data_IF_194672655546
#
_entry.id   IF_194672655546
#
_cell.length_a   1.000
_cell.length_b   1.000
_cell.length_c   1.000
_cell.angle_alpha   90.00
_cell.angle_beta   90.00
_cell.angle_gamma   90.00
#
_symmetry.space_group_name_H-M   'P 1'
#
loop_
_entity.id
_entity.type
_entity.pdbx_description
1 polymer ?
#
# COMPACT_ATOMS: atom_id res chain seq x y z
N UNK A 1 -8.90 -18.74 13.53
CA UNK A 1 -9.76 -18.11 12.47
C UNK A 1 -9.16 -16.98 11.96
N UNK A 2 -9.14 -17.30 10.25
CA UNK A 2 -8.68 -16.97 9.26
C UNK A 2 -9.42 -15.10 9.34
N UNK A 3 -8.49 -14.36 9.37
CA UNK A 3 -9.34 -12.93 9.29
C UNK A 3 -9.45 -12.40 8.40
N UNK A 4 -10.61 -11.47 8.21
CA UNK A 4 -11.01 -11.20 6.78
C UNK A 4 -9.76 -10.23 6.36
N UNK A 5 -9.36 -10.28 4.89
CA UNK A 5 -8.91 -9.17 3.85
C UNK A 5 -9.74 -8.38 3.67
N UNK A 6 -9.11 -7.03 3.13
CA UNK A 6 -9.74 -6.09 2.77
C UNK A 6 -8.68 -5.34 1.30
N UNK A 7 -9.47 -4.89 0.56
CA UNK A 7 -8.06 -4.11 -0.48
C UNK A 7 -8.90 -2.93 -1.31
N UNK A 8 -7.86 -1.81 -0.77
CA UNK A 8 -8.29 -0.35 -1.52
C UNK A 8 -7.51 -0.14 -2.17
N UNK A 9 -7.53 0.98 -2.63
CA UNK A 9 -6.77 1.75 -4.07
C UNK A 9 -7.04 3.32 -3.82
N UNK A 10 -6.25 4.56 -3.40
CA UNK A 10 -6.85 5.55 -3.55
C UNK A 10 -6.12 6.65 -3.50
N UNK A 11 -5.98 7.95 -4.07
CA UNK A 11 -4.74 9.06 -3.51
C UNK A 11 -4.14 8.84 -2.35
N UNK A 12 -3.37 9.60 -2.61
CA UNK A 12 -2.31 9.99 -1.10
C UNK A 12 -1.55 10.95 -1.18
N UNK A 13 -1.24 12.05 -0.91
CA UNK A 13 -0.20 12.90 -0.71
C UNK A 13 1.13 12.12 0.18
N UNK A 14 2.35 12.45 -0.60
CA UNK A 14 3.33 12.14 0.15
C UNK A 14 4.33 13.40 0.19
N UNK A 15 5.36 13.26 0.83
CA UNK A 15 6.19 14.16 1.03
C UNK A 15 7.04 15.14 -0.07
N UNK A 16 7.02 13.90 -1.22
CA UNK A 16 7.60 14.12 -2.37
C UNK A 16 6.31 14.90 -3.87
N UNK A 17 5.33 14.25 -3.47
CA UNK A 17 3.67 15.05 -4.33
C UNK A 17 2.59 14.15 -3.96
N UNK A 18 1.48 14.09 -5.31
CA UNK A 18 0.56 13.38 -5.19
C UNK A 18 0.96 11.90 -5.94
N UNK A 19 0.61 11.31 -5.20
CA UNK A 19 0.59 9.69 -6.03
C UNK A 19 -0.87 8.98 -5.12
N UNK A 20 -0.41 7.31 -5.65
CA UNK A 20 -1.81 6.58 -5.49
C UNK A 20 -1.19 5.50 -4.00
N UNK A 21 -2.03 4.67 -3.46
CA UNK A 21 -1.73 3.71 -2.38
C UNK A 21 -2.86 2.33 -2.64
N UNK A 22 -1.90 1.79 -2.67
CA UNK A 22 -2.99 0.26 -2.25
C UNK A 22 -2.67 -0.51 -1.19
N UNK A 23 -3.92 -0.98 -0.24
CA UNK A 23 -3.65 -1.32 1.14
C UNK A 23 -4.20 -2.36 1.35
N UNK A 24 -3.66 -3.79 1.56
CA UNK A 24 -4.79 -5.18 1.94
C UNK A 24 -4.24 -4.79 3.89
N UNK A 25 -5.84 -5.17 3.95
CA UNK A 25 -6.13 -5.11 5.71
C UNK A 25 -6.04 -6.25 5.67
N UNK A 26 -5.34 -7.17 6.98
CA UNK A 26 -5.97 -8.30 7.43
C UNK A 26 -6.95 -7.61 8.60
N UNK A 27 -7.86 -7.95 8.95
CA UNK A 27 -8.49 -7.39 10.01
C UNK A 27 -8.42 -6.01 9.79
N UNK A 28 -8.27 -5.24 10.81
CA UNK A 28 -8.00 -3.57 11.18
C UNK A 28 -6.71 -3.20 11.05
N UNK A 29 -5.69 -4.21 10.41
CA UNK A 29 -4.45 -3.65 10.62
C UNK A 29 -3.85 -3.83 8.97
N UNK A 30 -3.28 -2.90 8.26
CA UNK A 30 -2.19 -3.08 7.25
C UNK A 30 -1.33 -4.65 7.36
N UNK A 31 -1.75 -5.36 6.56
CA UNK A 31 -0.26 -6.13 6.24
C UNK A 31 0.76 -6.27 4.79
N UNK A 32 0.01 -5.53 4.25
CA UNK A 32 0.65 -5.03 2.81
C UNK A 32 0.25 -3.76 2.46
N UNK A 33 1.34 -3.18 1.62
CA UNK A 33 0.95 -1.75 1.02
C UNK A 33 2.00 -1.64 -0.11
N UNK A 34 1.73 -0.88 -1.19
CA UNK A 34 2.15 -0.30 -2.10
C UNK A 34 2.19 1.01 -2.26
N UNK A 35 2.81 1.65 -2.23
CA UNK A 35 3.16 3.51 -2.59
C UNK A 35 3.72 3.71 -4.28
N UNK A 36 2.79 4.25 -4.94
CA UNK A 36 3.44 4.54 -6.37
C UNK A 36 3.09 6.58 -5.91
N UNK A 37 4.88 6.40 -6.60
CA UNK A 37 5.14 8.51 -6.55
C UNK A 37 6.21 8.43 -7.45
N UNK A 38 5.11 9.24 -8.28
CA UNK A 38 6.46 9.46 -9.49
C UNK A 38 6.82 8.52 -10.79
N UNK A 39 5.49 7.68 -10.80
CA UNK A 39 6.11 6.76 -11.45
C UNK A 39 6.99 5.22 -11.46
N UNK A 40 7.39 5.16 -9.57
CA UNK A 40 7.98 4.51 -8.94
C UNK A 40 7.19 3.91 -7.96
N UNK A 41 7.13 2.43 -7.69
CA UNK A 41 6.42 2.07 -6.84
C UNK A 41 7.18 1.26 -5.76
N UNK A 42 6.98 1.92 -4.50
CA UNK A 42 7.45 0.85 -3.57
C UNK A 42 6.54 0.02 -2.55
N UNK A 43 7.02 -1.60 -2.65
CA UNK A 43 6.21 -2.17 -2.17
C UNK A 43 6.34 -2.62 -0.40
N UNK A 44 5.35 -2.70 0.66
CA UNK A 44 5.84 -3.22 1.90
C UNK A 44 4.94 -3.76 2.48
N UNK A 45 5.50 -4.95 3.31
CA UNK A 45 4.85 -5.82 4.43
C UNK A 45 5.62 -5.32 5.57
N UNK A 46 6.22 -4.66 5.77
CA UNK A 46 7.39 -4.20 7.16
C UNK A 46 7.00 -2.93 7.40
N UNK A 47 7.00 -2.47 8.67
CA UNK A 47 6.39 -1.14 9.48
C UNK A 47 7.87 -0.14 9.99
N UNK A 48 9.08 -1.31 10.16
CA UNK A 48 10.40 -0.72 9.30
C UNK A 48 10.80 0.19 8.02
N UNK A 49 10.23 -0.35 7.06
CA UNK A 49 10.17 0.23 5.65
C UNK A 49 10.22 1.75 5.32
N UNK A 50 11.48 2.44 5.14
CA UNK A 50 11.22 3.75 5.15
C UNK A 50 11.57 4.34 3.62
N UNK A 51 11.19 4.74 3.34
CA UNK A 51 11.72 5.84 1.86
C UNK A 51 11.76 7.20 2.08
N UNK A 52 13.09 7.69 2.17
CA UNK A 52 12.46 9.49 2.58
C UNK A 52 11.68 10.98 1.69
N UNK A 53 10.98 10.11 0.32
CA UNK A 53 10.64 10.71 -0.50
C UNK A 53 8.84 10.31 -0.42
N UNK A 54 8.94 8.92 0.50
CA UNK A 54 7.46 8.70 0.75
C UNK A 54 7.07 8.81 2.41
N UNK A 55 8.09 8.27 2.75
CA UNK A 55 7.70 8.23 3.90
C UNK A 55 7.66 7.08 4.47
N UNK A 56 7.42 6.18 5.62
CA UNK A 56 7.47 4.74 6.00
C UNK A 56 6.56 4.15 5.40
N UNK A 57 6.49 3.02 4.81
CA UNK A 57 5.76 2.08 3.70
C UNK A 57 4.62 1.43 3.74
N UNK A 58 4.29 1.13 4.86
CA UNK A 58 3.26 0.20 5.56
C UNK A 58 2.55 1.92 6.67
N UNK A 59 1.12 1.51 6.60
CA UNK A 59 0.37 2.47 7.55
C UNK A 59 0.27 1.37 8.73
N UNK A 60 0.35 1.95 10.14
CA UNK A 60 0.64 1.59 11.54
C UNK A 60 -0.42 1.40 12.13
N UNK A 61 -1.57 2.69 11.81
CA UNK A 61 -2.71 2.64 12.14
C UNK A 61 -3.77 1.86 11.98
N UNK A 62 -5.11 1.74 12.46
CA UNK A 62 -6.43 0.85 12.18
C UNK A 62 -7.33 1.30 11.43
N UNK A 63 -7.35 0.49 10.36
CA UNK A 63 -8.85 0.72 9.56
C UNK A 63 -9.85 1.56 9.78
N UNK A 64 -10.37 1.42 10.87
CA UNK A 64 -11.12 2.07 11.37
C UNK A 64 -11.08 3.28 11.85
N UNK A 65 -9.89 3.96 11.77
CA UNK A 65 -9.39 5.24 12.14
C UNK A 65 -9.03 5.70 10.99
N UNK A 66 -8.67 5.10 9.87
CA UNK A 66 -8.63 5.49 8.57
C UNK A 66 -9.35 5.82 7.73
N UNK A 67 -9.74 7.47 7.61
CA UNK A 67 -10.63 7.69 6.37
C UNK A 67 -10.70 7.17 4.65
N UNK A 68 -11.47 6.35 4.60
CA UNK A 68 -11.07 5.43 2.89
C UNK A 68 -12.48 6.36 2.57
N UNK A 69 -13.58 7.01 2.94
CA UNK A 69 -14.41 7.77 1.75
C UNK A 69 -13.93 7.57 0.37
N UNK A 70 -13.07 7.97 -0.30
CA UNK A 70 -12.32 8.64 -1.29
C UNK A 70 -11.70 7.25 -1.69
N UNK A 71 -11.62 5.87 -0.80
CA UNK A 71 -10.84 5.25 -1.75
C UNK A 71 -11.54 4.05 -2.08
N UNK A 72 -11.17 3.41 -3.46
CA UNK A 72 -11.91 2.54 -4.35
C UNK A 72 -11.94 1.07 -3.39
N UNK A 73 -12.52 0.30 -3.25
CA UNK A 73 -12.57 -1.10 -2.80
C UNK A 73 -12.41 -1.98 -4.08
N UNK A 74 -10.88 -2.58 -3.77
CA UNK A 74 -10.55 -3.64 -4.95
C UNK A 74 -10.44 -5.25 -4.73
N UNK A 75 -10.58 -5.69 -5.63
CA UNK A 75 -10.18 -7.11 -5.24
C UNK A 75 -9.15 -7.71 -5.28
N UNK A 76 -9.26 -8.93 -4.26
CA UNK A 76 -7.55 -9.53 -3.99
C UNK A 76 -7.11 -10.02 -5.20
N UNK A 77 -7.23 -10.69 -6.43
CA UNK A 77 -6.44 -10.82 -7.59
C UNK A 77 -6.35 -9.48 -8.48
N UNK A 78 -6.95 -8.51 -8.41
CA UNK A 78 -6.31 -7.29 -8.69
C UNK A 78 -5.32 -6.03 -7.47
N UNK A 79 -5.32 -6.60 -6.65
CA UNK A 79 -4.18 -6.27 -5.77
C UNK A 79 -2.70 -7.13 -5.70
N UNK A 80 -2.72 -8.47 -5.59
CA UNK A 80 -1.85 -9.24 -6.31
C UNK A 80 -1.70 -8.96 -7.36
N UNK A 81 -2.06 -8.99 -8.65
CA UNK A 81 -1.38 -8.55 -9.71
C UNK A 81 -0.49 -7.53 -9.90
N UNK A 82 -0.89 -6.21 -9.13
CA UNK A 82 0.00 -4.99 -8.96
C UNK A 82 0.38 -5.03 -7.64
N UNK A 83 0.90 -5.94 -7.00
CA UNK A 83 1.89 -6.40 -6.04
C UNK A 83 2.96 -7.03 -6.62
N UNK A 84 2.50 -7.90 -7.47
CA UNK A 84 3.67 -8.89 -7.97
C UNK A 84 4.80 -8.21 -9.26
N UNK A 85 3.59 -6.96 -9.78
CA UNK A 85 4.30 -6.06 -10.34
C UNK A 85 5.58 -5.21 -9.39
N UNK A 86 4.93 -4.27 -8.71
CA UNK A 86 5.82 -3.48 -7.87
C UNK A 86 6.97 -4.50 -7.24
N UNK A 87 7.05 -5.77 -6.83
CA UNK A 87 7.76 -6.54 -6.28
C UNK A 87 8.94 -6.37 -7.42
N UNK A 88 8.56 -6.95 -8.70
CA UNK A 88 9.41 -7.20 -9.93
C UNK A 88 10.32 -6.24 -10.15
N UNK A 89 9.71 -5.14 -9.89
CA UNK A 89 10.12 -3.51 -10.73
C UNK A 89 11.17 -3.24 -9.40
N UNK A 90 11.23 -3.49 -8.11
CA UNK A 90 12.53 -3.44 -7.08
C UNK A 90 13.49 -4.33 -7.05
N UNK A 91 13.08 -5.57 -7.81
CA UNK A 91 14.53 -6.23 -8.18
C UNK A 91 15.53 -5.85 -8.72
N UNK A 92 15.29 -4.46 -9.85
CA UNK A 92 16.18 -4.48 -11.08
C UNK A 92 17.37 -3.80 -10.79
N UNK A 93 17.63 -3.21 -9.59
CA UNK A 93 18.16 -2.18 -8.65
C UNK A 93 19.66 -2.70 -8.16
N UNK A 94 19.89 -3.57 -8.06
CA UNK A 94 21.63 -4.54 -7.91
C UNK A 94 22.27 -4.84 -9.15
#
# INVERSE_FOLDING_TARGET
>A
MCEKEYYYYGNSEFMSGLGVIYTEFTGQRASRQINVLNGHSYASSCLQDYVPEVGFLLYDGRKDELDLSDSIKISQEEFERIWAQAVASGQNDT
#
